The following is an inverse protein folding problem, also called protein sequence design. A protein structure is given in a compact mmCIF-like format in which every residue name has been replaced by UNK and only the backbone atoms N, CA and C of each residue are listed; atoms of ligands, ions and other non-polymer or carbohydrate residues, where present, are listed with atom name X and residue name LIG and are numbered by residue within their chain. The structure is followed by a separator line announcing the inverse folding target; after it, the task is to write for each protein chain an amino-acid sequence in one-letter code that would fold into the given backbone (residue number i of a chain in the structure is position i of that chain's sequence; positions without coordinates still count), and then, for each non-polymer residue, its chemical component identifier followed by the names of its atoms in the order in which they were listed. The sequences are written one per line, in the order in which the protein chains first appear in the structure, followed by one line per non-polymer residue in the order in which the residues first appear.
data_IF_055398693347
#
_entry.id   IF_055398693347
#
_cell.length_a   1.000
_cell.length_b   1.000
_cell.length_c   1.000
_cell.angle_alpha   90.00
_cell.angle_beta   90.00
_cell.angle_gamma   90.00
#
_symmetry.space_group_name_H-M   'P 1'
#
loop_
_entity.id
_entity.type
_entity.pdbx_description
1 polymer ?
#
# COMPACT_ATOMS: atom_id res chain seq x y z
N UNK A 1 -6.00 3.86 4.93
CA UNK A 1 -4.60 4.67 4.82
C UNK A 1 -4.29 4.56 3.66
N UNK A 2 -4.05 5.99 2.85
CA UNK A 2 -3.21 6.34 1.68
C UNK A 2 -1.44 5.24 1.81
N UNK A 3 -1.42 4.75 0.72
CA UNK A 3 -0.38 4.55 0.27
C UNK A 3 0.50 5.21 -1.49
N UNK A 4 1.44 5.23 -0.99
CA UNK A 4 2.35 5.81 -1.86
C UNK A 4 3.79 4.69 -2.19
N UNK A 5 3.86 5.19 -3.78
CA UNK A 5 5.16 4.46 -4.02
C UNK A 5 6.55 5.32 -3.78
N UNK A 6 7.43 4.49 -4.62
CA UNK A 6 8.85 5.11 -4.17
C UNK A 6 8.98 6.49 -5.13
N UNK A 7 8.32 7.08 -5.43
CA UNK A 7 8.63 8.65 -5.74
C UNK A 7 7.48 9.55 -4.99
N UNK A 8 6.50 8.83 -4.06
CA UNK A 8 5.72 10.13 -3.75
C UNK A 8 4.24 10.02 -4.42
N UNK A 9 3.98 9.07 -5.41
CA UNK A 9 3.10 9.07 -5.73
C UNK A 9 2.01 8.15 -5.32
N UNK A 10 0.29 8.35 -4.82
CA UNK A 10 -0.57 7.64 -4.44
C UNK A 10 -0.61 6.90 -5.09
N UNK A 11 -0.77 5.86 -4.96
CA UNK A 11 -1.18 4.59 -5.57
C UNK A 11 -2.20 3.52 -5.02
N UNK A 12 -2.47 4.33 -4.14
CA UNK A 12 -3.76 3.65 -3.44
C UNK A 12 -4.42 3.77 -2.28
N UNK A 13 -5.03 2.80 -1.30
CA UNK A 13 -5.53 2.89 0.06
C UNK A 13 -5.23 1.24 0.86
N UNK A 14 -4.63 1.67 2.00
CA UNK A 14 -4.58 0.30 2.84
C UNK A 14 -5.77 0.02 3.58
N UNK A 15 -6.76 -0.85 3.87
CA UNK A 15 -7.88 -0.92 4.98
C UNK A 15 -6.92 -1.31 6.21
N UNK A 16 -7.50 -1.72 7.33
CA UNK A 16 -7.53 -2.07 8.61
C UNK A 16 -6.53 -3.59 8.80
N UNK A 17 -7.18 -4.30 7.63
CA UNK A 17 -6.48 -5.65 7.40
C UNK A 17 -5.17 -5.41 6.65
N UNK A 18 -4.94 -4.54 6.15
CA UNK A 18 -3.12 -4.30 5.43
C UNK A 18 -4.05 -4.84 4.18
N UNK A 19 -5.04 -4.84 3.69
CA UNK A 19 -5.24 -5.33 2.06
C UNK A 19 -5.01 -3.72 1.31
N UNK A 20 -4.03 -4.02 0.32
CA UNK A 20 -4.05 -2.51 -0.29
C UNK A 20 -5.12 -2.75 -2.12
N UNK A 21 -5.92 -1.43 -2.19
CA UNK A 21 -6.35 -1.85 -3.66
C UNK A 21 -6.34 -0.37 -4.06
N UNK A 22 -6.25 -0.10 -5.17
CA UNK A 22 -5.91 0.96 -6.06
C UNK A 22 -7.23 1.50 -6.05
N UNK A 23 -7.07 2.96 -6.82
CA UNK A 23 -8.51 4.12 -7.17
C UNK A 23 -9.25 3.14 -7.82
N UNK A 24 -9.46 2.23 -8.06
CA UNK A 24 -10.93 1.09 -9.11
C UNK A 24 -11.36 -0.14 -8.30
N UNK A 25 -10.52 0.06 -6.82
CA UNK A 25 -11.06 -1.04 -5.64
C UNK A 25 -10.58 -2.66 -6.14
N UNK A 26 -9.41 -2.30 -7.03
CA UNK A 26 -8.77 -3.71 -7.43
C UNK A 26 -7.77 -3.70 -5.92
N UNK A 27 -7.55 -5.08 -5.84
CA UNK A 27 -6.58 -5.11 -4.70
C UNK A 27 -4.76 -5.45 -5.29
N UNK A 28 -4.36 -4.50 -5.12
CA UNK A 28 -2.79 -4.41 -5.81
C UNK A 28 -1.38 -5.02 -4.63
N UNK A 29 -2.03 -5.28 -3.62
CA UNK A 29 -1.22 -5.80 -2.47
C UNK A 29 -1.30 -5.48 -0.81
N UNK A 30 -0.47 -5.86 -0.69
CA UNK A 30 -0.64 -6.03 1.40
C UNK A 30 0.46 -5.20 1.96
N UNK A 31 -0.10 -4.77 3.27
CA UNK A 31 0.62 -3.68 4.34
C UNK A 31 1.44 -4.63 5.14
N UNK A 32 2.86 -4.67 5.21
CA UNK A 32 3.34 -5.34 6.13
C UNK A 32 3.51 -4.96 7.89
N UNK A 33 3.53 -5.33 8.95
CA UNK A 33 3.75 -4.75 10.46
C UNK A 33 4.47 -3.08 10.34
N UNK A 34 5.65 -3.20 9.38
CA UNK A 34 6.48 -2.04 9.44
C UNK A 34 5.96 -0.95 8.24
N UNK A 35 5.06 -1.40 7.94
CA UNK A 35 4.24 -0.05 6.76
C UNK A 35 4.64 -0.83 5.71
N UNK A 36 5.52 -1.82 4.92
CA UNK A 36 6.05 -1.73 3.85
C UNK A 36 4.92 -2.02 2.95
N UNK A 37 4.55 -1.79 1.73
CA UNK A 37 2.96 -2.61 1.27
C UNK A 37 4.47 -3.32 -0.08
N UNK A 38 3.95 -4.64 -0.69
CA UNK A 38 4.23 -5.43 -1.33
C UNK A 38 3.55 -5.65 -2.34
N UNK A 39 3.32 -6.00 -3.54
CA UNK A 39 2.19 -7.12 -4.19
C UNK A 39 1.94 -8.40 -4.60
N UNK A 40 1.14 -9.55 -5.16
CA UNK A 40 1.46 -11.03 -4.56
C UNK A 40 2.73 -11.77 -5.25
N UNK A 41 3.28 -11.09 -5.78
CA UNK A 41 4.94 -11.62 -5.88
C UNK A 41 5.32 -11.12 -4.72
N UNK A 42 5.67 -10.51 -3.96
CA UNK A 42 6.31 -9.99 -2.80
C UNK A 42 7.36 -8.78 -3.17
N UNK A 43 7.50 -8.22 -4.06
CA UNK A 43 8.03 -6.94 -4.59
C UNK A 43 7.47 -5.88 -3.78
N UNK A 44 8.09 -5.15 -3.48
CA UNK A 44 7.88 -4.16 -2.76
C UNK A 44 7.48 -3.30 -4.01
N UNK A 45 6.37 -2.36 -3.75
CA UNK A 45 5.46 -1.77 -4.37
C UNK A 45 5.19 -0.36 -3.73
N UNK A 46 5.62 0.31 -2.48
CA UNK A 46 5.07 1.43 -1.98
C UNK A 46 5.13 1.08 -0.42
N UNK A 47 4.81 2.02 0.56
CA UNK A 47 4.47 2.32 1.48
C UNK A 47 3.16 3.09 2.21
N UNK A 48 2.55 2.89 3.36
CA UNK A 48 1.51 3.27 3.87
C UNK A 48 2.16 4.46 4.45
N UNK A 49 1.16 5.95 4.29
CA UNK A 49 1.63 6.95 5.06
C UNK A 49 1.39 7.28 6.55
N UNK A 50 2.17 6.74 7.82
CA UNK A 50 2.23 7.04 8.70
C UNK A 50 1.64 8.38 9.05
N UNK A 51 0.48 8.75 10.02
CA UNK A 51 0.39 9.83 10.83
C UNK A 51 1.72 10.69 11.83
N UNK A 52 2.05 12.27 11.53
CA UNK A 52 3.13 12.27 12.07
C UNK A 52 2.13 12.64 13.41
#
# INVERSE_FOLDING_TARGET
MNVYDHSGVCIGTADPHGAVVDHSGVRIGTVSPDGQVTDSSGVRIGRVATPG
#
